data_IF_564643128661
#
_entry.id   IF_564643128661
#
_cell.length_a   1.000
_cell.length_b   1.000
_cell.length_c   1.000
_cell.angle_alpha   90.00
_cell.angle_beta   90.00
_cell.angle_gamma   90.00
#
_symmetry.space_group_name_H-M   'P 1'
#
loop_
_entity.id
_entity.type
_entity.pdbx_description
1 polymer ?
#
# COMPACT_ATOMS: atom_id res chain seq x y z
N UNK A 1 2.07 -3.36 -24.32
CA UNK A 1 0.92 -2.71 -25.40
C UNK A 1 -0.16 -2.54 -24.09
N UNK A 2 0.44 -1.46 -23.24
CA UNK A 2 -0.73 -1.18 -21.93
C UNK A 2 -1.01 0.33 -21.57
N UNK A 3 -1.52 0.63 -22.70
CA UNK A 3 -1.53 2.35 -22.75
C UNK A 3 -2.98 3.00 -23.15
N UNK A 4 -3.96 1.47 -23.61
CA UNK A 4 -5.18 1.93 -23.89
C UNK A 4 -6.01 1.92 -22.68
N UNK A 5 -6.02 1.55 -21.88
CA UNK A 5 -6.99 1.14 -20.65
C UNK A 5 -7.14 2.16 -19.63
N UNK A 6 -5.82 2.91 -19.77
CA UNK A 6 -5.55 3.96 -18.37
C UNK A 6 -6.37 5.37 -18.99
N UNK A 7 -6.18 5.70 -20.45
CA UNK A 7 -6.66 6.62 -21.24
C UNK A 7 -8.21 6.62 -20.80
N UNK A 8 -8.86 5.59 -20.59
CA UNK A 8 -10.35 5.65 -20.31
C UNK A 8 -10.97 6.20 -19.10
N UNK A 9 -10.27 5.80 -17.61
CA UNK A 9 -10.40 6.35 -16.46
C UNK A 9 -10.10 7.55 -16.91
N UNK A 10 -9.21 8.10 -17.23
CA UNK A 10 -8.77 9.76 -17.10
C UNK A 10 -9.87 10.22 -18.20
N UNK A 11 -10.38 9.84 -19.56
CA UNK A 11 -10.99 10.53 -19.60
C UNK A 11 -12.27 11.17 -19.22
N UNK A 12 -12.84 9.73 -18.71
CA UNK A 12 -14.36 9.74 -17.51
C UNK A 12 -14.32 11.00 -17.22
N UNK A 13 -12.95 10.84 -15.90
CA UNK A 13 -13.00 12.06 -15.22
C UNK A 13 -12.91 13.19 -15.45
N UNK A 14 -12.09 13.47 -16.62
CA UNK A 14 -12.15 14.99 -17.73
C UNK A 14 -13.99 15.03 -17.43
N UNK A 15 -14.55 14.16 -18.20
CA UNK A 15 -15.62 14.19 -18.84
C UNK A 15 -16.88 14.76 -17.36
N UNK A 16 -16.31 13.98 -16.13
CA UNK A 16 -17.13 14.85 -15.23
C UNK A 16 -16.54 16.09 -14.56
N UNK A 17 -15.51 16.28 -14.69
CA UNK A 17 -14.87 17.71 -14.18
C UNK A 17 -15.87 19.02 -15.56
N UNK A 18 -15.68 18.63 -16.88
CA UNK A 18 -16.39 19.31 -17.59
C UNK A 18 -17.83 19.46 -17.82
N UNK A 19 -18.70 18.07 -16.80
CA UNK A 19 -20.11 18.68 -16.47
C UNK A 19 -20.35 19.53 -15.19
N UNK A 20 -19.35 19.05 -14.81
CA UNK A 20 -19.24 19.63 -13.08
C UNK A 20 -19.14 21.43 -13.41
N UNK A 21 -17.95 21.94 -14.44
CA UNK A 21 -18.02 22.94 -14.87
C UNK A 21 -19.76 23.41 -15.59
N UNK A 22 -20.51 22.95 -16.35
CA UNK A 22 -21.88 23.06 -16.54
C UNK A 22 -22.85 22.99 -15.61
N UNK A 23 -22.85 22.45 -14.39
CA UNK A 23 -23.62 22.73 -13.60
C UNK A 23 -23.20 23.44 -12.48
N UNK A 24 -21.83 23.78 -12.24
CA UNK A 24 -21.53 24.85 -11.44
C UNK A 24 -21.82 26.59 -12.10
N UNK A 25 -22.14 26.48 -13.22
CA UNK A 25 -22.24 27.49 -14.36
C UNK A 25 -21.41 28.84 -14.32
N UNK A 26 -20.33 28.00 -14.87
CA UNK A 26 -18.78 28.66 -14.52
C UNK A 26 -18.53 28.56 -16.05
N UNK A 27 -18.04 29.57 -16.22
CA UNK A 27 -17.32 30.89 -17.73
C UNK A 27 -16.12 29.78 -17.31
N UNK A 28 -15.51 30.13 -18.99
CA UNK A 28 -14.57 29.32 -19.42
C UNK A 28 -12.96 30.80 -18.23
N UNK A 29 -13.07 31.58 -17.95
CA UNK A 29 -12.17 32.40 -17.40
C UNK A 29 -12.32 32.05 -15.45
N UNK A 30 -13.08 31.94 -15.11
CA UNK A 30 -13.62 31.18 -13.94
C UNK A 30 -13.00 30.13 -13.73
N UNK A 31 -13.68 28.76 -14.76
CA UNK A 31 -13.27 27.46 -14.96
C UNK A 31 -11.47 27.60 -14.38
N UNK A 32 -11.00 28.80 -15.30
CA UNK A 32 -9.37 28.24 -15.54
C UNK A 32 -8.58 28.55 -14.87
N UNK A 33 -9.23 29.72 -14.24
CA UNK A 33 -8.69 30.09 -12.29
C UNK A 33 -8.95 28.99 -11.66
N UNK A 34 -10.39 28.35 -11.11
CA UNK A 34 -10.45 27.47 -10.78
C UNK A 34 -9.91 25.95 -10.65
N UNK A 35 -9.41 26.33 -12.45
CA UNK A 35 -8.27 24.55 -12.79
C UNK A 35 -6.86 25.11 -11.90
N UNK A 36 -6.43 26.28 -12.22
CA UNK A 36 -5.21 26.74 -11.89
C UNK A 36 -5.13 27.25 -10.22
N UNK A 37 -5.68 27.44 -9.32
CA UNK A 37 -6.06 27.79 -8.13
C UNK A 37 -6.03 26.21 -7.21
N UNK A 38 -6.34 24.67 -8.22
CA UNK A 38 -6.36 23.66 -7.65
C UNK A 38 -5.08 22.83 -7.63
N UNK A 39 -4.45 22.89 -9.38
CA UNK A 39 -3.39 22.43 -9.31
C UNK A 39 -2.04 23.19 -10.47
N UNK A 40 -1.99 24.46 -10.43
CA UNK A 40 -1.47 25.12 -11.16
C UNK A 40 -1.20 25.30 -12.39
N UNK A 41 -2.44 24.73 -12.88
CA UNK A 41 -2.62 24.05 -14.47
C UNK A 41 -4.18 24.65 -14.75
N UNK A 42 -4.20 25.21 -16.75
CA UNK A 42 -5.53 25.77 -16.89
C UNK A 42 -5.87 25.08 -17.48
N UNK A 43 -5.54 23.29 -18.18
CA UNK A 43 -6.29 22.80 -18.79
C UNK A 43 -6.48 21.19 -18.23
N UNK A 44 -7.29 20.23 -18.71
CA UNK A 44 -7.70 19.12 -18.25
C UNK A 44 -6.54 18.11 -18.99
N UNK A 45 -6.20 18.41 -20.05
CA UNK A 45 -5.38 17.75 -21.19
C UNK A 45 -3.36 17.44 -20.71
N UNK A 46 -3.54 18.76 -19.90
CA UNK A 46 -1.98 18.62 -19.45
C UNK A 46 -2.13 17.95 -17.91
N UNK A 47 -3.28 17.87 -17.14
CA UNK A 47 -3.33 17.02 -15.81
C UNK A 47 -3.00 15.40 -15.89
N UNK A 48 -2.43 15.09 -14.42
CA UNK A 48 -2.63 13.50 -14.39
C UNK A 48 -3.63 13.35 -13.79
N UNK A 49 -4.03 12.06 -13.50
CA UNK A 49 -5.28 11.88 -12.87
C UNK A 49 -5.38 11.99 -11.11
N UNK A 50 -3.92 12.23 -11.02
CA UNK A 50 -4.51 12.90 -9.69
C UNK A 50 -4.81 14.07 -9.79
N UNK A 51 -4.25 15.01 -10.51
CA UNK A 51 -4.41 16.68 -10.34
C UNK A 51 -5.90 16.55 -11.07
N UNK A 52 -6.10 15.61 -11.89
CA UNK A 52 -7.64 15.38 -12.60
C UNK A 52 -8.84 15.54 -10.72
N UNK A 53 -8.62 14.78 -10.30
CA UNK A 53 -9.02 14.09 -8.92
C UNK A 53 -8.71 15.65 -8.02
N UNK A 54 -7.64 16.36 -8.00
CA UNK A 54 -7.77 17.49 -7.14
C UNK A 54 -8.80 18.66 -7.35
N UNK A 55 -8.85 18.75 -8.95
CA UNK A 55 -9.70 19.56 -9.48
C UNK A 55 -11.33 19.05 -9.18
N UNK A 56 -11.44 18.01 -9.23
CA UNK A 56 -12.91 17.06 -9.11
C UNK A 56 -13.56 17.42 -7.97
N UNK A 57 -12.96 17.13 -6.79
CA UNK A 57 -12.93 17.43 -5.27
C UNK A 57 -13.10 18.68 -4.64
N UNK A 58 -12.04 19.90 -5.91
CA UNK A 58 -12.16 21.25 -4.96
C UNK A 58 -13.66 21.50 -5.99
N UNK A 59 -14.32 21.12 -6.99
CA UNK A 59 -15.38 21.39 -7.64
C UNK A 59 -16.46 20.53 -6.83
N UNK A 60 -16.71 19.37 -5.89
CA UNK A 60 -17.80 19.05 -5.05
C UNK A 60 -17.83 20.33 -3.59
N UNK A 61 -16.62 20.44 -3.35
CA UNK A 61 -16.72 21.40 -2.35
C UNK A 61 -17.26 22.67 -2.58
N UNK A 62 -17.43 22.95 -4.09
CA UNK A 62 -17.86 24.06 -4.66
C UNK A 62 -19.38 24.29 -5.23
N UNK A 63 -19.90 22.99 -4.79
CA UNK A 63 -21.29 22.51 -4.71
C UNK A 63 -21.24 21.81 -6.06
N UNK A 64 -20.83 21.08 -6.95
CA UNK A 64 -21.20 20.29 -7.56
C UNK A 64 -21.94 18.69 -7.03
N UNK A 65 -22.88 18.24 -7.46
CA UNK A 65 -23.16 16.98 -6.97
C UNK A 65 -23.24 16.37 -8.06
N UNK A 66 -22.20 15.26 -8.16
CA UNK A 66 -22.38 14.09 -9.52
C UNK A 66 -23.62 13.71 -9.32
N UNK A 67 -24.41 13.37 -10.48
CA UNK A 67 -25.20 12.64 -10.42
C UNK A 67 -24.92 11.40 -10.24
N UNK A 68 -25.64 10.38 -9.58
CA UNK A 68 -25.57 9.02 -9.10
C UNK A 68 -25.85 8.21 -10.76
N UNK A 69 -25.14 7.52 -11.03
CA UNK A 69 -25.27 6.62 -12.68
C UNK A 69 -26.17 5.71 -11.39
N UNK A 70 -27.54 5.35 -12.85
CA UNK A 70 -28.36 4.85 -12.16
C UNK A 70 -28.28 3.55 -11.77
N UNK A 71 -26.83 3.08 -11.78
CA UNK A 71 -25.91 1.89 -11.30
C UNK A 71 -25.70 1.71 -9.68
N UNK A 72 -26.13 2.65 -9.23
CA UNK A 72 -25.40 2.94 -7.72
C UNK A 72 -26.79 2.54 -6.73
N UNK A 73 -27.74 1.96 -7.64
CA UNK A 73 -28.60 1.46 -6.75
C UNK A 73 -29.19 -0.24 -7.40
N UNK A 74 -28.78 -0.31 -8.14
CA UNK A 74 -28.34 -1.85 -8.17
C UNK A 74 -27.30 -2.59 -7.26
N UNK A 75 -26.83 -2.58 -6.15
CA UNK A 75 -26.72 -3.48 -5.60
C UNK A 75 -26.61 -4.65 -5.34
N UNK A 76 -26.41 -5.71 -6.45
CA UNK A 76 -27.00 -7.15 -6.72
C UNK A 76 -26.31 -7.28 -7.96
N UNK A 77 -25.44 -8.61 -7.49
CA UNK A 77 -24.23 -9.34 -8.33
C UNK A 77 -23.95 -8.91 -9.86
N UNK A 78 -22.13 -8.66 -9.63
CA UNK A 78 -21.49 -8.65 -10.15
C UNK A 78 -21.13 -7.09 -10.57
N UNK A 79 -20.66 -7.00 -9.72
CA UNK A 79 -19.42 -5.68 -9.88
C UNK A 79 -17.83 -6.71 -10.17
N UNK A 80 -17.43 -6.26 -10.81
CA UNK A 80 -15.49 -7.01 -11.18
C UNK A 80 -15.25 -6.99 -10.44
N UNK A 81 -15.39 -8.44 -9.30
CA UNK A 81 -14.82 -8.99 -8.37
C UNK A 81 -13.07 -8.26 -7.60
N UNK A 82 -12.50 -7.55 -8.34
CA UNK A 82 -11.10 -7.10 -8.37
C UNK A 82 -11.02 -6.12 -7.55
N UNK A 83 -11.37 -4.85 -7.39
CA UNK A 83 -10.75 -3.85 -6.99
C UNK A 83 -11.45 -3.80 -5.35
N UNK A 84 -12.00 -3.65 -4.68
CA UNK A 84 -12.22 -3.98 -3.58
C UNK A 84 -11.58 -5.08 -2.54
N UNK A 85 -11.31 -6.35 -3.43
CA UNK A 85 -10.63 -6.77 -2.65
C UNK A 85 -8.95 -6.48 -2.81
N UNK A 86 -8.74 -5.45 -3.69
CA UNK A 86 -7.32 -5.05 -3.34
C UNK A 86 -7.12 -4.28 -2.51
N UNK A 87 -7.75 -3.02 -2.24
CA UNK A 87 -7.69 -2.28 -1.03
C UNK A 87 -7.74 -3.18 0.65
N UNK A 88 -8.60 -3.84 0.54
CA UNK A 88 -8.54 -5.28 1.43
C UNK A 88 -7.27 -5.79 1.93
N UNK A 89 -6.68 -6.24 0.60
CA UNK A 89 -5.46 -6.82 0.64
C UNK A 89 -4.45 -5.85 1.10
N UNK A 90 -4.54 -4.64 0.46
CA UNK A 90 -3.17 -3.72 1.04
C UNK A 90 -3.33 -3.55 2.37
N UNK A 91 -4.64 -2.90 3.35
CA UNK A 91 -4.78 -3.33 4.73
C UNK A 91 -4.56 -4.43 5.52
N UNK A 92 -5.07 -5.84 5.09
CA UNK A 92 -4.41 -6.97 5.87
C UNK A 92 -2.85 -6.81 5.45
N UNK A 93 -2.45 -6.90 3.93
CA UNK A 93 -0.77 -6.81 3.97
C UNK A 93 0.14 -5.56 5.35
N UNK A 94 -0.45 -4.13 5.24
CA UNK A 94 -0.22 -3.20 6.18
C UNK A 94 -0.46 -3.51 8.02
N UNK A 95 -1.69 -4.36 8.03
CA UNK A 95 -1.51 -4.98 9.69
C UNK A 95 -0.28 -6.14 9.60
N UNK A 96 -0.33 -7.11 8.73
CA UNK A 96 0.92 -8.02 9.06
C UNK A 96 1.86 -7.88 9.14
N UNK A 97 2.33 -6.58 8.56
CA UNK A 97 3.37 -6.13 8.75
C UNK A 97 4.05 -4.95 9.86
N UNK A 98 3.25 -5.25 10.31
CA UNK A 98 3.02 -4.41 12.04
C UNK A 98 3.56 -5.45 12.69
N UNK A 99 2.36 -6.32 12.73
CA UNK A 99 2.47 -7.56 13.63
C UNK A 99 3.54 -8.19 13.87
N UNK A 100 4.32 -8.41 12.54
CA UNK A 100 5.32 -8.83 12.76
C UNK A 100 6.76 -7.88 12.93
N UNK A 101 6.04 -6.76 13.34
CA UNK A 101 7.16 -5.76 13.48
C UNK A 101 7.92 -5.06 12.85
N UNK A 102 7.22 -5.27 11.47
CA UNK A 102 8.16 -4.69 10.47
C UNK A 102 7.84 -3.18 10.47
N UNK A 103 6.79 -2.61 11.01
CA UNK A 103 6.69 -0.85 10.53
C UNK A 103 5.88 -0.69 12.21
N UNK A 104 6.11 0.71 12.53
CA UNK A 104 5.83 0.83 13.81
C UNK A 104 4.58 1.58 14.02
N UNK A 105 3.74 1.57 12.91
CA UNK A 105 2.14 1.92 13.12
C UNK A 105 1.15 1.33 12.18
N UNK A 106 0.38 0.03 12.98
CA UNK A 106 -0.34 -0.58 11.70
C UNK A 106 -1.75 0.25 11.41
N UNK A 107 -2.42 1.61 12.25
CA UNK A 107 -3.25 2.27 11.22
C UNK A 107 -3.58 2.72 10.03
N UNK A 108 -4.48 2.72 9.75
CA UNK A 108 -5.38 3.07 8.47
C UNK A 108 -4.69 4.38 8.07
N UNK A 109 -4.77 5.67 8.47
CA UNK A 109 -4.23 6.60 8.81
C UNK A 109 -2.25 6.82 8.24
N UNK A 110 -1.61 5.88 8.87
CA UNK A 110 -0.27 5.44 8.43
C UNK A 110 0.09 4.94 6.92
N UNK A 111 -0.98 3.89 6.38
CA UNK A 111 -1.16 3.24 5.28
C UNK A 111 -1.19 4.30 4.76
N UNK A 112 -2.75 5.00 4.83
CA UNK A 112 -2.86 6.51 3.75
C UNK A 112 -1.98 7.44 3.67
N UNK A 113 -0.71 7.86 4.74
CA UNK A 113 0.32 8.19 4.33
C UNK A 113 1.59 7.47 3.78
N UNK A 114 1.50 6.47 3.70
CA UNK A 114 2.54 5.57 2.97
C UNK A 114 1.90 5.65 1.38
N UNK A 115 0.94 5.42 0.92
CA UNK A 115 0.05 5.70 -0.20
C UNK A 115 0.30 7.05 -0.81
N UNK A 116 0.11 7.78 -0.37
CA UNK A 116 0.31 9.20 -1.00
C UNK A 116 1.66 9.52 -1.80
N UNK A 117 2.32 8.66 -0.24
CA UNK A 117 4.30 9.03 -0.66
C UNK A 117 4.14 7.95 -2.21
N UNK A 118 3.84 6.94 -1.65
CA UNK A 118 4.12 5.90 -3.10
C UNK A 118 3.62 6.30 -3.96
N UNK A 119 2.54 7.14 -4.36
CA UNK A 119 1.82 6.92 -5.64
C UNK A 119 2.15 8.36 -5.51
N UNK A 120 2.46 9.75 -5.05
CA UNK A 120 3.31 10.65 -5.87
C UNK A 120 4.76 10.32 -6.75
N UNK A 121 5.36 9.43 -6.34
CA UNK A 121 6.60 8.77 -7.09
C UNK A 121 5.65 8.40 -8.74
N UNK A 122 4.79 7.81 -8.38
CA UNK A 122 4.17 7.10 -9.37
C UNK A 122 3.58 7.90 -10.61
N UNK A 123 3.05 9.35 -9.85
CA UNK A 123 1.91 10.47 -10.69
C UNK A 123 2.48 11.33 -10.45
N UNK A 124 3.63 11.94 -11.18
CA UNK A 124 4.42 12.74 -11.17
C UNK A 124 4.44 13.69 -10.63
N UNK A 125 4.61 13.46 -8.82
CA UNK A 125 4.94 14.30 -7.57
C UNK A 125 3.59 14.58 -6.98
N UNK A 126 2.11 13.99 -7.85
CA UNK A 126 1.04 14.12 -6.61
C UNK A 126 0.51 12.86 -6.31
N UNK A 127 0.19 12.67 -5.41
CA UNK A 127 0.00 11.66 -3.89
C UNK A 127 -1.14 11.74 -3.82
N UNK A 128 -1.29 10.34 -3.57
CA UNK A 128 -3.41 10.50 -3.87
C UNK A 128 -3.62 10.48 -1.77
N UNK A 129 -4.49 10.57 -1.55
CA UNK A 129 -5.11 10.90 -0.39
C UNK A 129 -6.25 10.27 0.10
N UNK A 130 -6.71 9.31 -0.55
CA UNK A 130 -8.05 8.09 -0.33
C UNK A 130 -7.69 7.08 -0.77
N UNK A 131 -7.81 6.34 -0.14
CA UNK A 131 -7.98 5.02 -0.34
C UNK A 131 -9.22 4.51 -1.56
N UNK A 132 -10.61 4.92 -1.16
CA UNK A 132 -11.16 5.23 -2.44
C UNK A 132 -10.77 5.56 -3.62
N UNK A 133 -10.08 6.68 -3.79
CA UNK A 133 -9.72 6.61 -5.35
C UNK A 133 -8.53 5.96 -5.53
N UNK A 134 -7.75 5.51 -4.60
CA UNK A 134 -7.20 4.31 -5.27
C UNK A 134 -7.55 3.31 -5.87
N UNK A 135 -8.16 2.86 -5.54
CA UNK A 135 -9.55 1.73 -5.98
C UNK A 135 -10.17 1.81 -7.14
N UNK A 136 -9.99 3.28 -7.25
CA UNK A 136 -11.05 3.56 -8.83
C UNK A 136 -9.46 3.74 -9.79
N UNK A 137 -8.41 3.52 -9.52
CA UNK A 137 -7.47 3.17 -10.34
C UNK A 137 -6.28 2.04 -9.99
N UNK A 138 -7.12 0.53 -10.64
CA UNK A 138 -6.39 -0.84 -10.71
C UNK A 138 -5.32 -0.61 -10.78
N UNK A 139 -4.53 -0.15 -12.36
CA UNK A 139 -3.03 -0.04 -12.34
C UNK A 139 -2.25 0.62 -11.17
N UNK A 140 -2.71 1.60 -10.57
CA UNK A 140 -2.00 2.58 -9.25
C UNK A 140 -2.00 1.70 -8.06
N UNK A 141 -3.33 1.05 -7.84
CA UNK A 141 -3.48 0.14 -6.77
C UNK A 141 -2.77 -0.80 -6.60
N UNK A 142 -2.56 -1.59 -8.31
CA UNK A 142 -1.79 -2.49 -8.27
C UNK A 142 -0.18 -2.61 -8.09
N UNK A 143 -0.05 -1.12 -8.53
CA UNK A 143 1.58 -0.98 -8.03
C UNK A 143 1.99 -0.57 -6.85
N UNK A 144 1.27 0.24 -6.35
CA UNK A 144 1.08 0.39 -5.05
C UNK A 144 1.57 -0.82 -3.81
N UNK A 145 0.64 -1.88 -4.47
CA UNK A 145 0.62 -3.41 -3.41
C UNK A 145 1.63 -3.71 -4.09
N UNK A 146 2.33 -4.16 -5.58
CA UNK A 146 3.12 -4.80 -5.54
C UNK A 146 4.69 -4.27 -5.27
N UNK A 147 4.73 -2.88 -4.87
CA UNK A 147 5.70 -1.59 -4.09
C UNK A 147 5.52 -2.58 -2.72
N UNK A 148 4.46 -2.57 -1.81
CA UNK A 148 4.57 -2.97 -0.61
C UNK A 148 4.95 -4.64 -0.22
N UNK A 149 4.23 -5.41 -1.51
CA UNK A 149 5.19 -6.87 -1.14
C UNK A 149 6.50 -7.02 -1.24
N UNK A 150 6.69 -6.16 -2.60
CA UNK A 150 8.39 -5.74 -2.49
C UNK A 150 9.34 -5.03 -1.11
N UNK A 151 8.57 -4.10 -0.76
CA UNK A 151 9.23 -3.90 0.54
C UNK A 151 9.30 -4.88 1.79
N UNK A 152 7.88 -6.02 1.97
CA UNK A 152 8.05 -6.66 2.71
C UNK A 152 9.21 -8.05 2.77
N UNK A 153 8.49 -8.38 1.73
CA UNK A 153 10.01 -9.09 1.06
C UNK A 153 11.32 -8.89 1.10
N UNK A 154 12.00 -7.62 1.09
CA UNK A 154 13.36 -6.78 1.02
C UNK A 154 13.35 -7.49 3.23
N UNK A 155 12.59 -6.49 3.55
CA UNK A 155 12.68 -6.75 4.70
C UNK A 155 12.91 -8.26 5.49
N UNK A 156 11.93 -9.17 5.29
CA UNK A 156 11.48 -11.11 5.53
C UNK A 156 12.89 -11.00 4.88
N UNK A 157 13.82 -11.04 3.81
CA UNK A 157 14.99 -11.68 3.05
C UNK A 157 16.32 -11.17 4.15
N UNK A 158 16.30 -9.93 4.83
CA UNK A 158 17.21 -9.31 5.13
C UNK A 158 17.25 -10.00 7.02
N UNK A 159 15.95 -9.92 7.35
CA UNK A 159 16.14 -10.93 8.78
C UNK A 159 16.01 -12.23 8.43
N UNK A 160 15.92 -13.00 8.03
CA UNK A 160 16.08 -14.19 7.61
C UNK A 160 17.85 -14.18 7.71
N UNK A 161 17.53 -13.95 6.35
CA UNK A 161 19.66 -14.01 6.24
C UNK A 161 20.29 -13.29 7.87
N UNK A 162 19.63 -12.84 8.31
CA UNK A 162 20.49 -12.28 10.26
C UNK A 162 20.33 -13.54 11.14
N UNK A 163 19.24 -14.11 10.62
CA UNK A 163 18.94 -15.55 11.98
C UNK A 163 19.88 -16.63 11.06
N UNK A 164 19.85 -16.79 9.53
CA UNK A 164 20.57 -17.98 9.24
C UNK A 164 21.98 -17.75 9.87
N UNK A 165 22.39 -16.45 9.79
CA UNK A 165 23.96 -15.72 10.52
C UNK A 165 24.36 -16.34 11.84
N UNK A 166 22.92 -16.55 12.47
CA UNK A 166 23.08 -16.02 13.64
C UNK A 166 22.56 -18.04 14.40
N UNK A 167 22.43 -18.54 13.41
CA UNK A 167 22.53 -20.46 13.34
C UNK A 167 23.64 -21.01 13.16
N UNK A 168 24.35 -20.18 11.60
CA UNK A 168 25.79 -20.71 11.51
C UNK A 168 26.84 -20.26 12.18
N UNK A 169 26.40 -19.11 13.12
CA UNK A 169 27.47 -18.89 14.36
C UNK A 169 27.75 -19.92 15.54
N UNK A 170 26.39 -20.25 15.77
CA UNK A 170 25.61 -20.77 17.32
C UNK A 170 26.45 -22.36 16.51
N UNK A 171 26.22 -22.72 15.32
CA UNK A 171 27.15 -23.68 15.27
C UNK A 171 28.35 -24.32 14.90
N UNK A 172 29.12 -23.05 14.36
CA UNK A 172 30.71 -23.27 14.45
C UNK A 172 31.06 -23.28 15.74
N UNK A 173 30.17 -22.44 17.41
CA UNK A 173 30.81 -22.60 18.55
C UNK A 173 30.37 -23.99 19.29
N UNK A 174 29.84 -25.09 18.90
CA UNK A 174 29.04 -25.91 18.50
C UNK A 174 29.04 -27.17 17.78
N UNK A 175 30.27 -27.27 17.15
CA UNK A 175 30.11 -28.37 15.92
C UNK A 175 29.66 -29.38 16.14
N UNK A 176 29.57 -30.35 17.38
CA UNK A 176 28.90 -31.80 17.03
C UNK A 176 27.14 -31.50 17.63
N UNK A 177 26.72 -30.42 17.62
CA UNK A 177 25.18 -30.23 17.38
C UNK A 177 24.51 -30.45 16.21
N UNK A 178 23.57 -30.90 15.70
CA UNK A 178 23.04 -30.52 14.41
C UNK A 178 22.09 -29.62 14.30
N UNK A 179 22.00 -29.23 12.64
CA UNK A 179 21.56 -27.91 13.21
C UNK A 179 20.21 -27.69 13.47
N UNK A 180 19.59 -28.69 13.35
CA UNK A 180 17.98 -28.74 13.84
C UNK A 180 18.37 -28.72 15.33
N UNK A 181 19.23 -29.30 16.43
CA UNK A 181 19.06 -28.77 17.56
C UNK A 181 19.52 -27.46 17.73
N UNK A 182 20.80 -26.92 17.07
CA UNK A 182 20.72 -25.22 17.27
C UNK A 182 19.82 -24.73 17.23
N UNK A 183 18.70 -24.64 15.90
CA UNK A 183 17.87 -24.17 15.29
C UNK A 183 16.75 -24.20 16.59
N UNK A 184 16.25 -24.92 17.20
CA UNK A 184 15.62 -25.64 18.02
C UNK A 184 16.22 -25.03 19.38
N UNK A 185 17.29 -24.93 20.01
CA UNK A 185 16.99 -23.97 21.19
C UNK A 185 17.21 -22.48 20.88
N UNK A 186 17.58 -22.12 19.83
CA UNK A 186 17.91 -20.47 19.26
C UNK A 186 16.52 -20.02 19.43
N UNK A 187 15.41 -20.72 18.81
CA UNK A 187 13.72 -20.56 18.92
C UNK A 187 13.17 -20.30 20.40
N UNK A 188 13.58 -21.90 21.11
CA UNK A 188 13.30 -21.56 22.68
C UNK A 188 14.19 -20.41 23.80
N UNK A 189 15.16 -19.32 23.15
CA UNK A 189 16.01 -18.86 23.40
C UNK A 189 15.58 -17.20 23.28
N UNK A 190 14.38 -17.28 22.53
CA UNK A 190 13.92 -16.30 21.13
C UNK A 190 15.18 -15.55 20.83
N UNK A 191 16.01 -15.78 20.35
CA UNK A 191 17.54 -15.31 19.56
C UNK A 191 17.07 -15.22 18.08
N UNK A 192 16.26 -15.98 17.47
CA UNK A 192 15.81 -16.34 16.35
C UNK A 192 14.46 -16.39 15.85
N UNK A 193 13.80 -15.08 14.88
CA UNK A 193 12.17 -15.98 14.40
C UNK A 193 11.83 -17.39 13.82
N UNK A 194 10.35 -17.41 14.23
CA UNK A 194 9.93 -18.91 13.57
C UNK A 194 9.68 -18.56 12.09
N UNK A 195 10.77 -19.07 10.94
CA UNK A 195 10.46 -19.20 9.20
C UNK A 195 10.17 -20.47 8.70
N UNK A 196 9.29 -20.58 7.76
CA UNK A 196 8.89 -21.45 7.11
C UNK A 196 9.12 -22.61 6.48
N UNK A 197 10.62 -22.20 5.96
CA UNK A 197 11.40 -23.46 5.93
C UNK A 197 12.23 -23.84 6.68
N UNK A 198 12.19 -23.77 8.10
CA UNK A 198 12.55 -24.18 9.27
C UNK A 198 11.71 -25.67 9.08
N UNK A 199 10.16 -25.72 8.99
CA UNK A 199 9.54 -27.05 8.20
C UNK A 199 10.14 -27.78 7.36
N UNK A 200 10.70 -27.74 6.66
CA UNK A 200 11.54 -28.47 5.88
C UNK A 200 12.52 -29.26 6.30
N UNK A 201 13.39 -28.71 8.00
CA UNK A 201 14.55 -29.42 8.39
C UNK A 201 13.11 -30.29 9.34
N UNK A 202 12.08 -31.00 9.36
CA UNK A 202 11.01 -31.44 10.25
C UNK A 202 11.15 -30.34 11.67
N UNK A 203 11.03 -29.46 11.53
CA UNK A 203 11.27 -28.40 12.85
C UNK A 203 9.12 -28.37 12.77
N UNK A 204 8.89 -28.50 13.84
CA UNK A 204 7.71 -27.98 13.93
C UNK A 204 7.09 -26.78 14.81
N UNK A 205 6.55 -26.13 14.34
CA UNK A 205 5.74 -24.55 14.65
C UNK A 205 5.12 -24.93 15.87
N UNK A 206 5.38 -24.07 16.61
CA UNK A 206 4.77 -23.77 17.88
C UNK A 206 4.15 -22.35 18.41
N UNK A 207 3.29 -22.34 18.93
CA UNK A 207 2.79 -21.38 19.74
C UNK A 207 3.85 -20.05 19.92
N UNK A 208 4.92 -20.95 21.33
CA UNK A 208 5.54 -19.93 21.32
C UNK A 208 6.85 -19.38 20.44
N UNK A 209 6.43 -19.59 19.23
CA UNK A 209 7.53 -19.37 18.07
C UNK A 209 7.28 -17.82 17.83
N UNK A 210 7.97 -16.90 17.66
CA UNK A 210 8.59 -15.63 17.69
C UNK A 210 8.37 -15.19 16.02
N UNK A 211 7.20 -14.64 15.59
CA UNK A 211 7.02 -14.10 14.37
C UNK A 211 7.21 -12.76 14.32
N UNK A 212 7.36 -11.76 15.22
CA UNK A 212 7.17 -10.15 15.61
C UNK A 212 9.17 -10.07 16.03
N UNK A 213 9.52 -9.61 15.35
CA UNK A 213 10.96 -9.09 14.98
C UNK A 213 11.22 -8.23 16.17
N UNK A 214 10.58 -7.80 16.48
CA UNK A 214 10.55 -6.64 18.11
C UNK A 214 10.68 -7.70 19.42
N UNK A 215 10.13 -8.98 19.31
CA UNK A 215 9.77 -9.37 20.29
C UNK A 215 11.22 -10.36 21.07
N UNK A 216 11.94 -10.10 19.98
CA UNK A 216 13.23 -10.84 20.12
C UNK A 216 14.33 -10.55 21.02
N UNK A 217 14.84 -11.42 22.00
CA UNK A 217 16.19 -10.87 23.11
C UNK A 217 17.25 -10.61 22.25
N UNK A 218 17.47 -8.84 22.96
CA UNK A 218 18.91 -8.17 22.73
C UNK A 218 18.20 -7.21 22.03
N UNK A 219 17.00 -6.94 21.60
CA UNK A 219 16.89 -5.55 20.87
C UNK A 219 15.74 -4.56 21.26
N UNK A 220 16.52 -4.96 22.33
CA UNK A 220 15.90 -3.15 23.60
C UNK A 220 16.74 -2.13 23.02
N UNK A 221 15.39 -1.31 22.31
CA UNK A 221 15.45 0.27 22.04
C UNK A 221 16.96 0.89 21.27
N UNK A 222 17.09 0.59 20.42
CA UNK A 222 17.57 2.15 19.63
C UNK A 222 16.41 2.64 18.98
N UNK A 223 14.85 3.73 19.47
CA UNK A 223 14.73 4.75 18.69
C UNK A 223 15.92 5.83 18.30
N UNK A 224 16.37 5.48 16.67
CA UNK A 224 16.96 6.57 15.48
C UNK A 224 15.49 7.23 15.69
N UNK A 225 15.58 8.81 15.83
CA UNK A 225 14.82 9.69 15.50
C UNK A 225 14.74 10.14 14.03
#
# INVERSE_FOLDING_TARGET
MTTAKNSSKRQQLITKIHIAKSQLNLDDDTYRALLNNAVGKTSCRDMQFGELYQVYEAMKTKGFKPKPTANSQRRGSHSPKSQEQQIDKLRALWITMFQHGMIADGSEAALLAWVKRQSSQLNGGVGIDSLEWLQQNTRMTNAVLESLKQWQQRIERKWQHEDILRIEQCRAAVPTASRTKVIGYLLDQKEIMWWPEFAELNIEDSPTHLRNRNQLKGMNHGKED
#
